data_IF_803729210726
#
_entry.id   IF_803729210726
#
_cell.length_a   1.000
_cell.length_b   1.000
_cell.length_c   1.000
_cell.angle_alpha   90.00
_cell.angle_beta   90.00
_cell.angle_gamma   90.00
#
_symmetry.space_group_name_H-M   'P 1'
#
loop_
_entity.id
_entity.type
_entity.pdbx_description
1 polymer ?
#
# COMPACT_ATOMS: atom_id res chain seq x y z
N UNK A 1 -24.56 -13.54 -2.55
CA UNK A 1 -22.77 -12.87 -2.80
C UNK A 1 -22.17 -14.32 -2.98
N UNK A 2 -21.43 -14.10 -4.68
CA UNK A 2 -20.40 -15.52 -4.51
C UNK A 2 -19.44 -14.90 -4.31
N UNK A 3 -18.73 -15.65 -3.11
CA UNK A 3 -17.50 -15.23 -2.39
C UNK A 3 -16.09 -15.60 -3.09
N UNK A 4 -17.05 -16.59 -4.00
CA UNK A 4 -15.34 -16.98 -5.07
C UNK A 4 -14.94 -15.69 -5.88
N UNK A 5 -13.28 -16.10 -6.26
CA UNK A 5 -13.01 -15.42 -7.42
C UNK A 5 -13.59 -15.74 -8.50
N UNK A 6 -13.78 -14.96 -9.70
CA UNK A 6 -14.04 -15.02 -10.90
C UNK A 6 -12.82 -15.61 -11.91
N UNK A 7 -11.74 -15.53 -11.64
CA UNK A 7 -10.53 -15.74 -12.15
C UNK A 7 -9.59 -16.51 -11.53
N UNK A 8 -9.78 -17.86 -10.54
CA UNK A 8 -9.33 -18.32 -9.67
C UNK A 8 -10.46 -19.60 -9.78
N UNK A 9 -9.47 -21.00 -10.19
CA UNK A 9 -10.19 -22.13 -10.23
C UNK A 9 -10.40 -22.42 -9.16
N UNK A 10 -11.87 -22.99 -8.62
CA UNK A 10 -12.10 -23.29 -7.11
C UNK A 10 -11.54 -24.78 -6.14
N UNK A 11 -11.04 -25.19 -7.34
CA UNK A 11 -9.83 -25.64 -6.33
C UNK A 11 -8.42 -25.44 -6.05
N UNK A 12 -7.98 -24.76 -6.51
CA UNK A 12 -7.05 -23.60 -6.14
C UNK A 12 -7.44 -22.37 -5.11
N UNK A 13 -8.43 -22.04 -5.11
CA UNK A 13 -8.70 -20.94 -4.25
C UNK A 13 -9.11 -22.16 -3.02
N UNK A 14 -9.73 -22.83 -2.80
CA UNK A 14 -9.52 -23.74 -1.65
C UNK A 14 -8.78 -24.23 -1.15
N UNK A 15 -7.72 -24.55 -1.89
CA UNK A 15 -6.26 -24.80 -1.19
C UNK A 15 -5.36 -23.98 -0.95
N UNK A 16 -5.60 -22.61 -1.18
CA UNK A 16 -4.99 -21.34 -0.70
C UNK A 16 -5.76 -20.71 0.76
N UNK A 17 -6.87 -21.32 0.64
CA UNK A 17 -7.70 -20.84 1.78
C UNK A 17 -7.07 -21.87 3.23
N UNK A 18 -7.20 -23.24 2.32
CA UNK A 18 -6.79 -24.25 3.85
C UNK A 18 -5.49 -23.91 4.22
N UNK A 19 -4.28 -23.44 3.21
CA UNK A 19 -2.99 -22.83 3.88
C UNK A 19 -2.92 -21.46 4.28
N UNK A 20 -4.12 -20.70 4.64
CA UNK A 20 -4.20 -19.38 5.04
C UNK A 20 -4.97 -19.62 6.36
N UNK A 21 -5.72 -21.16 6.09
CA UNK A 21 -6.54 -21.19 7.98
C UNK A 21 -5.39 -22.13 8.80
N UNK A 22 -4.20 -22.89 8.65
CA UNK A 22 -3.45 -23.73 9.08
C UNK A 22 -2.17 -22.82 9.23
N UNK A 23 -1.70 -21.90 8.85
CA UNK A 23 -1.09 -20.49 8.92
C UNK A 23 -0.69 -20.01 10.18
N UNK A 24 0.04 -20.32 11.32
CA UNK A 24 0.15 -19.39 12.62
C UNK A 24 -0.08 -17.77 12.50
N UNK A 25 -0.69 -17.41 13.79
CA UNK A 25 -0.65 -15.68 13.55
C UNK A 25 0.22 -14.93 13.19
N UNK A 26 1.80 -15.75 13.29
CA UNK A 26 2.85 -15.16 13.12
C UNK A 26 3.53 -14.87 11.68
N UNK A 27 3.01 -16.28 11.18
CA UNK A 27 3.16 -16.15 9.62
C UNK A 27 1.85 -15.58 9.07
N UNK A 28 1.17 -15.57 9.43
CA UNK A 28 -0.37 -14.55 9.01
C UNK A 28 0.45 -13.09 8.98
N UNK A 29 1.28 -12.48 9.63
CA UNK A 29 1.62 -11.22 9.85
C UNK A 29 3.10 -10.56 9.01
N UNK A 30 3.49 -11.75 9.42
CA UNK A 30 4.81 -11.90 8.28
C UNK A 30 4.61 -11.54 6.43
N UNK A 31 3.19 -12.80 6.24
CA UNK A 31 2.95 -12.39 4.80
C UNK A 31 2.26 -11.32 4.38
N UNK A 32 1.41 -10.52 5.00
CA UNK A 32 0.91 -9.43 5.04
C UNK A 32 1.85 -8.27 5.09
N UNK A 33 2.63 -8.54 5.95
CA UNK A 33 3.78 -7.29 6.40
C UNK A 33 4.34 -7.48 4.88
N UNK A 34 5.14 -8.10 4.31
CA UNK A 34 5.85 -8.74 3.24
C UNK A 34 5.30 -8.28 1.50
N UNK A 35 4.08 -8.52 1.75
CA UNK A 35 3.12 -8.04 0.66
C UNK A 35 2.72 -6.32 0.58
N UNK A 36 2.49 -5.68 1.94
CA UNK A 36 2.35 -4.74 2.19
C UNK A 36 3.65 -3.60 1.61
N UNK A 37 5.06 -4.32 2.24
CA UNK A 37 6.81 -3.81 1.54
C UNK A 37 6.57 -3.37 0.42
N UNK A 38 6.12 -5.07 -0.51
CA UNK A 38 6.12 -4.70 -2.09
C UNK A 38 5.54 -3.86 -2.28
N UNK A 39 4.14 -3.84 -2.05
CA UNK A 39 3.40 -2.85 -2.76
C UNK A 39 3.75 -1.67 -2.68
N UNK A 40 4.40 -0.88 -1.64
CA UNK A 40 4.69 0.52 -1.55
C UNK A 40 6.14 0.63 -1.93
N UNK A 41 6.57 -0.29 -2.23
CA UNK A 41 8.26 -0.42 -3.38
C UNK A 41 7.61 0.56 -4.43
N UNK A 42 6.87 -0.89 -4.76
CA UNK A 42 6.07 -0.75 -6.17
C UNK A 42 5.18 0.56 -6.78
N UNK A 43 4.82 0.77 -5.90
CA UNK A 43 4.05 1.98 -5.76
C UNK A 43 4.71 3.52 -5.69
N UNK A 44 5.80 3.17 -5.08
CA UNK A 44 6.38 4.43 -4.69
C UNK A 44 7.62 4.88 -6.28
N UNK A 45 8.35 3.52 -6.51
CA UNK A 45 8.65 3.23 -8.06
C UNK A 45 7.74 4.03 -9.44
N UNK A 46 6.43 3.98 -8.96
CA UNK A 46 5.38 3.70 -10.22
C UNK A 46 5.14 5.49 -10.38
N UNK A 47 5.21 6.20 -9.48
CA UNK A 47 4.75 7.49 -9.11
C UNK A 47 6.03 8.21 -9.64
N UNK A 48 7.33 8.03 -8.98
CA UNK A 48 8.50 8.63 -9.18
C UNK A 48 8.94 8.45 -10.80
N UNK A 49 8.68 7.16 -11.07
CA UNK A 49 8.70 6.89 -12.76
C UNK A 49 7.68 8.03 -13.61
N UNK A 50 6.78 8.33 -12.83
CA UNK A 50 5.58 9.30 -13.99
C UNK A 50 5.78 10.31 -13.89
N UNK A 51 6.32 11.03 -12.39
CA UNK A 51 6.67 12.25 -12.05
C UNK A 51 7.94 12.80 -11.73
N UNK A 52 9.04 12.32 -12.49
CA UNK A 52 10.49 13.10 -12.47
C UNK A 52 10.78 14.23 -12.27
N UNK A 53 10.15 15.54 -12.17
CA UNK A 53 10.11 16.90 -12.08
C UNK A 53 9.55 17.40 -10.48
N UNK A 54 9.01 16.30 -10.04
CA UNK A 54 8.19 16.22 -8.89
C UNK A 54 9.74 16.45 -7.72
N UNK A 55 9.62 16.81 -6.21
CA UNK A 55 10.38 16.37 -5.14
C UNK A 55 10.08 15.36 -4.63
N UNK A 56 10.67 14.89 -3.07
CA UNK A 56 10.34 13.97 -2.38
C UNK A 56 8.67 14.22 -1.74
N UNK A 57 8.90 15.18 -1.44
CA UNK A 57 7.57 15.54 -0.55
C UNK A 57 6.10 15.36 -1.66
N UNK A 58 6.49 15.70 -2.46
CA UNK A 58 5.11 16.12 -3.16
C UNK A 58 4.76 14.87 -3.63
N UNK A 59 6.07 13.87 -4.00
CA UNK A 59 5.87 12.31 -4.72
C UNK A 59 4.91 11.52 -3.34
N UNK A 60 5.79 11.81 -2.09
CA UNK A 60 5.15 11.33 -0.65
C UNK A 60 3.50 11.61 -0.70
N UNK A 61 3.18 12.90 -0.59
CA UNK A 61 1.67 13.16 -1.11
C UNK A 61 0.46 12.81 -2.11
N UNK A 62 1.45 12.41 -3.22
CA UNK A 62 1.18 11.82 -4.06
C UNK A 62 0.41 10.51 -4.14
N UNK A 63 1.77 9.57 -3.28
CA UNK A 63 1.46 8.07 -2.76
C UNK A 63 0.53 8.15 -1.63
N UNK A 64 0.53 9.05 -0.78
CA UNK A 64 -0.48 9.22 -0.06
C UNK A 64 -2.00 9.61 -0.40
N UNK A 65 -2.30 9.99 -1.61
CA UNK A 65 -3.37 10.43 -2.37
C UNK A 65 -3.94 8.92 -2.88
N UNK A 66 -2.93 8.31 -3.31
CA UNK A 66 -3.56 7.20 -4.53
C UNK A 66 -4.03 5.77 -4.21
N UNK A 67 -3.14 5.45 -2.23
CA UNK A 67 -3.43 4.78 -0.79
C UNK A 67 -4.24 5.17 -0.27
N UNK A 68 -4.81 6.16 0.05
CA UNK A 68 -5.65 6.26 1.07
C UNK A 68 -6.78 7.53 1.30
N UNK A 69 -6.49 8.15 0.01
CA UNK A 69 -7.54 9.00 -0.48
C UNK A 69 -7.24 10.52 -0.21
N UNK A 70 -8.22 11.39 -0.94
CA UNK A 70 -7.39 12.98 -0.94
C UNK A 70 -7.17 13.40 0.20
N UNK A 71 -8.44 12.97 1.55
CA UNK A 71 -8.71 13.70 2.85
C UNK A 71 -7.36 13.53 3.45
N UNK A 72 -6.82 12.60 3.02
CA UNK A 72 -5.42 12.19 4.24
C UNK A 72 -4.37 12.61 3.74
N UNK A 73 -3.97 12.68 1.73
CA UNK A 73 -3.19 13.57 2.09
C UNK A 73 -3.11 14.57 1.93
N UNK A 74 -3.86 15.51 1.92
CA UNK A 74 -4.38 17.22 1.98
C UNK A 74 -4.04 17.43 3.65
N UNK A 75 -4.33 16.74 4.57
CA UNK A 75 -3.80 16.76 6.20
C UNK A 75 -2.19 16.25 5.99
N UNK A 76 -1.79 15.32 5.72
CA UNK A 76 -0.41 15.03 4.85
C UNK A 76 0.73 16.09 4.59
N UNK A 77 -0.38 16.75 3.55
CA UNK A 77 0.81 17.75 3.04
C UNK A 77 0.84 19.06 4.30
N UNK A 78 -0.31 19.02 4.83
CA UNK A 78 -0.39 20.56 5.92
C UNK A 78 0.46 20.06 6.81
N UNK A 79 1.02 18.73 7.36
CA UNK A 79 1.77 18.33 8.46
C UNK A 79 3.29 18.35 8.26
N UNK A 80 3.68 17.91 6.78
CA UNK A 80 4.70 18.39 5.75
C UNK A 80 5.11 19.77 6.15
N UNK A 81 4.59 20.58 6.12
CA UNK A 81 4.60 21.69 5.68
C UNK A 81 5.34 22.25 7.24
N UNK A 82 4.22 22.29 8.05
CA UNK A 82 4.46 22.68 9.56
C UNK A 82 6.12 21.76 10.58
N UNK A 83 6.46 20.56 10.04
CA UNK A 83 7.48 20.15 9.64
C UNK A 83 8.78 20.79 9.65
N UNK A 84 8.58 21.14 8.25
CA UNK A 84 9.54 21.85 7.57
C UNK A 84 10.08 23.81 7.98
N UNK A 85 8.39 24.08 9.05
CA UNK A 85 9.00 25.49 9.36
C UNK A 85 9.66 25.27 10.89
N UNK A 86 9.82 24.10 11.86
CA UNK A 86 10.01 23.77 12.58
C UNK A 86 11.60 23.48 12.40
N UNK A 87 11.97 22.82 11.21
CA UNK A 87 13.18 22.44 11.18
C UNK A 87 14.48 23.70 10.52
N UNK A 88 13.73 25.05 10.03
CA UNK A 88 13.94 26.06 9.28
C UNK A 88 14.71 27.24 10.78
#
# INVERSE_FOLDING_TARGET
>A
MRTQSTDTDSKTEAAWIALLQEATPARKFAQVRSLSELTLSLSRRAIARRNGHLREAELQVLLVHHLYGAELADRFREYLKDRSREEA
#
